data_IF_479914222331
#
_entry.id   IF_479914222331
#
_cell.length_a   1.000
_cell.length_b   1.000
_cell.length_c   1.000
_cell.angle_alpha   90.00
_cell.angle_beta   90.00
_cell.angle_gamma   90.00
#
_symmetry.space_group_name_H-M   'P 1'
#
loop_
_entity.id
_entity.type
_entity.pdbx_description
1 polymer ?
#
# COMPACT_ATOMS: atom_id res chain seq x y z
N UNK A 1 34.01 -41.07 26.47
CA UNK A 1 33.13 -40.40 27.44
C UNK A 1 31.64 -39.63 26.85
N UNK A 2 30.52 -40.19 27.14
CA UNK A 2 29.68 -39.54 26.38
C UNK A 2 29.12 -37.92 26.53
N UNK A 3 28.74 -37.58 25.10
CA UNK A 3 27.90 -36.26 25.89
C UNK A 3 27.16 -36.33 26.56
N UNK A 4 27.05 -35.33 27.22
CA UNK A 4 26.02 -34.92 28.41
C UNK A 4 24.78 -34.12 27.57
N UNK A 5 23.53 -35.00 27.61
CA UNK A 5 22.38 -34.76 27.10
C UNK A 5 21.36 -33.83 28.39
N UNK A 6 20.86 -32.73 27.54
CA UNK A 6 19.81 -32.04 28.93
C UNK A 6 18.24 -32.19 27.86
N UNK A 7 17.63 -32.87 28.46
CA UNK A 7 15.84 -33.05 28.15
C UNK A 7 15.44 -31.54 27.49
N UNK A 8 14.28 -31.46 26.62
CA UNK A 8 14.16 -30.13 25.98
C UNK A 8 13.00 -29.63 27.18
N UNK A 9 12.68 -30.09 28.32
CA UNK A 9 12.05 -29.59 29.27
C UNK A 9 12.98 -28.94 30.12
N UNK A 10 14.11 -29.44 30.25
CA UNK A 10 15.01 -28.57 31.61
C UNK A 10 15.78 -27.49 30.78
N UNK A 11 15.83 -27.44 29.24
CA UNK A 11 16.65 -26.25 28.40
C UNK A 11 15.39 -24.99 28.37
N UNK A 12 13.98 -25.36 28.61
CA UNK A 12 13.09 -24.55 28.20
C UNK A 12 12.79 -23.89 29.89
N UNK A 13 12.85 -24.62 30.76
CA UNK A 13 13.21 -24.08 32.19
C UNK A 13 14.18 -22.99 32.26
N UNK A 14 15.27 -23.35 31.43
CA UNK A 14 16.48 -22.46 32.12
C UNK A 14 16.38 -21.28 30.92
N UNK A 15 16.01 -21.47 29.87
CA UNK A 15 15.11 -20.06 28.70
C UNK A 15 14.41 -19.08 29.51
N UNK A 16 13.42 -19.78 30.15
CA UNK A 16 12.24 -18.96 30.60
C UNK A 16 13.00 -17.80 32.01
N UNK A 17 14.18 -18.68 32.29
CA UNK A 17 14.77 -18.46 34.18
C UNK A 17 15.37 -16.73 33.33
N UNK A 18 15.88 -17.04 32.18
CA UNK A 18 16.74 -15.54 31.51
C UNK A 18 15.93 -14.32 31.07
N UNK A 19 14.69 -15.14 30.41
CA UNK A 19 13.64 -14.43 29.88
C UNK A 19 13.24 -13.60 31.13
N UNK A 20 13.03 -13.71 32.34
CA UNK A 20 12.55 -13.33 33.49
C UNK A 20 13.74 -12.54 33.89
N UNK A 21 15.00 -12.90 33.82
CA UNK A 21 16.23 -11.86 34.48
C UNK A 21 16.60 -10.64 33.32
N UNK A 22 16.47 -11.15 32.33
CA UNK A 22 15.77 -9.87 31.03
C UNK A 22 14.62 -8.94 31.26
N UNK A 23 13.77 -9.61 31.74
CA UNK A 23 12.32 -8.21 32.00
C UNK A 23 12.49 -7.82 33.36
N UNK A 24 13.90 -8.03 33.78
CA UNK A 24 13.79 -7.27 35.32
C UNK A 24 15.32 -5.97 34.84
N UNK A 25 15.60 -6.33 33.85
CA UNK A 25 16.96 -5.35 33.02
C UNK A 25 16.26 -4.51 32.28
N UNK A 26 15.11 -4.71 31.71
CA UNK A 26 14.36 -3.48 30.75
C UNK A 26 13.41 -2.75 31.70
N UNK A 27 13.07 -3.43 32.95
CA UNK A 27 12.27 -2.62 33.80
C UNK A 27 13.56 -1.03 34.49
N UNK A 28 12.83 0.25 33.97
CA UNK A 28 13.64 1.73 34.66
C UNK A 28 13.53 1.70 35.94
N UNK A 29 12.62 1.27 36.94
CA UNK A 29 12.18 1.21 38.34
C UNK A 29 12.61 -0.05 38.99
N UNK A 30 13.05 -1.00 38.10
CA UNK A 30 13.67 -2.72 38.96
C UNK A 30 14.33 -2.00 40.72
N UNK A 31 13.96 -2.29 41.73
CA UNK A 31 14.83 -2.69 42.98
C UNK A 31 16.00 -3.61 43.27
N UNK A 32 16.50 -2.98 44.09
CA UNK A 32 17.52 -4.17 44.80
C UNK A 32 17.15 -5.55 44.90
N UNK A 33 15.88 -5.26 45.14
CA UNK A 33 15.06 -6.61 45.90
C UNK A 33 14.41 -7.61 44.60
N UNK A 34 14.34 -6.82 43.61
CA UNK A 34 13.68 -7.38 42.24
C UNK A 34 15.29 -7.83 41.45
N UNK A 35 16.15 -7.38 41.73
CA UNK A 35 17.67 -7.54 40.92
C UNK A 35 18.03 -8.83 42.10
N UNK A 36 17.67 -9.27 43.07
CA UNK A 36 18.21 -9.74 43.93
C UNK A 36 18.13 -11.11 44.29
N UNK A 37 16.64 -11.15 43.79
CA UNK A 37 15.30 -12.07 43.36
C UNK A 37 15.99 -12.72 42.35
N UNK A 38 16.41 -11.57 40.86
CA UNK A 38 16.28 -12.34 39.63
C UNK A 38 17.57 -13.20 39.66
N UNK A 39 18.30 -12.70 40.30
CA UNK A 39 20.01 -13.25 40.31
C UNK A 39 19.72 -14.57 40.80
N UNK A 40 18.76 -15.14 42.53
CA UNK A 40 19.18 -16.25 42.92
C UNK A 40 18.03 -17.02 41.87
N UNK A 41 17.13 -16.57 41.69
CA UNK A 41 16.24 -17.38 40.53
C UNK A 41 17.13 -17.89 39.22
N UNK A 42 17.97 -16.91 38.86
CA UNK A 42 19.27 -17.85 37.64
C UNK A 42 20.08 -17.82 37.98
N UNK A 43 20.46 -18.37 39.12
CA UNK A 43 21.49 -18.89 40.14
C UNK A 43 21.12 -20.52 40.27
N UNK A 44 19.65 -20.73 40.69
CA UNK A 44 19.02 -21.98 40.94
C UNK A 44 18.81 -22.92 39.71
N UNK A 45 18.24 -21.89 38.75
CA UNK A 45 18.35 -22.28 37.37
C UNK A 45 19.24 -22.75 36.82
N UNK A 46 20.26 -22.74 36.56
CA UNK A 46 21.97 -22.77 36.11
C UNK A 46 22.61 -24.31 36.86
N UNK A 47 21.97 -24.55 38.41
CA UNK A 47 22.55 -25.42 39.21
C UNK A 47 21.48 -26.81 38.88
N UNK A 48 20.76 -26.38 38.54
CA UNK A 48 19.35 -27.31 38.37
C UNK A 48 19.71 -27.94 36.50
N UNK A 49 19.81 -27.08 35.65
CA UNK A 49 20.20 -27.04 33.91
C UNK A 49 21.72 -27.86 34.25
N UNK A 50 22.94 -27.87 35.10
CA UNK A 50 24.06 -28.81 35.19
C UNK A 50 24.10 -29.84 35.96
N UNK A 51 23.06 -30.27 36.93
CA UNK A 51 22.78 -31.45 37.59
C UNK A 51 21.89 -32.31 36.62
N UNK A 52 21.06 -32.17 35.82
CA UNK A 52 19.79 -32.81 35.39
C UNK A 52 20.79 -33.38 33.77
N UNK A 53 22.38 -32.91 33.90
CA UNK A 53 22.95 -33.40 32.51
C UNK A 53 22.75 -35.32 32.50
N UNK A 54 22.79 -35.74 31.77
CA UNK A 54 22.88 -37.19 31.64
C UNK A 54 23.64 -38.02 30.65
N UNK A 55 24.46 -38.84 30.82
CA UNK A 55 25.75 -39.27 29.81
C UNK A 55 24.47 -39.93 28.82
N UNK A 56 24.95 -39.58 27.27
CA UNK A 56 24.63 -40.35 26.39
C UNK A 56 25.20 -41.20 25.94
N UNK A 57 24.43 -42.36 25.14
CA UNK A 57 25.22 -43.39 24.01
C UNK A 57 24.79 -43.30 22.59
N UNK A 58 25.90 -43.33 22.10
CA UNK A 58 25.54 -42.54 21.08
C UNK A 58 24.89 -43.33 19.25
N UNK A 59 23.70 -43.12 19.14
CA UNK A 59 22.78 -43.79 18.30
C UNK A 59 22.44 -42.49 16.72
N UNK A 60 22.89 -42.90 16.06
CA UNK A 60 21.58 -42.33 14.73
C UNK A 60 22.33 -41.01 14.59
N UNK A 61 22.89 -40.42 13.20
CA UNK A 61 23.30 -39.16 12.73
C UNK A 61 21.57 -38.32 12.26
N UNK A 62 21.30 -37.43 13.03
CA UNK A 62 20.50 -36.39 12.70
C UNK A 62 20.69 -35.68 12.34
N UNK A 63 20.68 -34.98 10.90
CA UNK A 63 21.04 -34.27 10.04
C UNK A 63 20.03 -33.17 10.63
N UNK A 64 20.38 -32.03 11.75
CA UNK A 64 20.05 -30.98 11.61
C UNK A 64 20.52 -29.55 10.93
N UNK A 65 19.83 -28.93 10.05
CA UNK A 65 20.25 -27.98 9.51
C UNK A 65 21.25 -27.07 9.98
N UNK A 66 22.20 -26.25 9.94
CA UNK A 66 23.58 -26.06 10.13
C UNK A 66 23.11 -24.56 10.59
N UNK A 67 22.68 -24.13 11.64
CA UNK A 67 23.41 -23.26 11.82
C UNK A 67 23.05 -21.65 11.41
N UNK A 68 22.86 -20.32 11.83
CA UNK A 68 22.67 -19.44 11.10
C UNK A 68 24.18 -18.66 12.43
N UNK A 69 24.87 -19.09 11.31
CA UNK A 69 26.58 -18.30 11.13
C UNK A 69 25.96 -16.82 11.13
N UNK A 70 26.16 -15.88 11.94
CA UNK A 70 26.78 -14.66 12.06
C UNK A 70 27.80 -14.75 10.62
N UNK A 71 27.57 -14.43 9.58
CA UNK A 71 28.86 -14.01 8.76
C UNK A 71 29.42 -12.61 8.64
N UNK A 72 28.64 -12.07 9.26
CA UNK A 72 29.04 -10.66 9.65
C UNK A 72 28.38 -9.58 8.49
N UNK A 73 27.78 -10.46 7.72
CA UNK A 73 27.05 -9.39 6.70
C UNK A 73 25.64 -8.40 7.29
N UNK A 74 25.14 -7.24 6.56
CA UNK A 74 24.33 -6.30 7.54
C UNK A 74 24.27 -5.75 6.15
N UNK A 75 23.03 -5.44 5.71
CA UNK A 75 22.67 -4.53 4.77
C UNK A 75 21.12 -3.34 5.39
N UNK A 76 20.79 -2.63 4.59
CA UNK A 76 19.37 -1.92 4.62
C UNK A 76 18.81 -1.82 3.35
N UNK A 77 17.49 -1.46 3.48
CA UNK A 77 16.80 -0.83 2.62
C UNK A 77 16.33 0.26 2.89
N UNK A 78 15.86 1.32 2.13
CA UNK A 78 15.44 2.40 2.14
C UNK A 78 14.79 2.80 0.48
N UNK A 79 13.52 3.31 1.19
CA UNK A 79 12.46 4.21 -0.11
C UNK A 79 13.21 5.71 -0.32
N UNK A 80 13.72 5.66 -1.42
CA UNK A 80 14.09 7.10 -2.30
C UNK A 80 12.89 7.71 -2.92
N UNK A 81 12.12 7.01 -3.30
CA UNK A 81 11.16 7.74 -4.02
C UNK A 81 9.59 6.76 -3.70
N UNK A 82 8.94 7.02 -3.07
CA UNK A 82 7.12 6.77 -3.32
C UNK A 82 6.71 6.28 -4.76
N UNK A 83 6.22 4.83 -4.74
CA UNK A 83 5.62 4.62 -6.28
C UNK A 83 4.18 5.24 -6.03
N UNK A 84 3.58 5.88 -7.46
CA UNK A 84 1.92 6.15 -7.71
C UNK A 84 1.49 5.63 -8.58
N UNK A 85 0.68 4.92 -8.75
CA UNK A 85 -0.16 4.39 -9.23
C UNK A 85 -1.12 5.73 -10.48
N UNK A 86 -0.65 5.18 -11.86
CA UNK A 86 -0.84 6.63 -13.23
C UNK A 86 -2.27 6.06 -13.17
N UNK A 87 -3.26 7.28 -13.18
CA UNK A 87 -4.62 6.82 -13.65
C UNK A 87 -4.84 7.94 -14.57
N UNK A 88 -5.28 7.64 -15.82
CA UNK A 88 -5.97 8.86 -17.13
C UNK A 88 -7.11 9.14 -16.20
N UNK A 89 -7.01 10.74 -16.43
CA UNK A 89 -7.89 11.33 -16.84
C UNK A 89 -9.43 10.57 -17.33
N UNK A 90 -10.95 11.10 -16.41
CA UNK A 90 -11.87 10.79 -16.55
C UNK A 90 -13.18 11.97 -16.74
N UNK A 91 -13.44 12.21 -18.17
CA UNK A 91 -14.49 13.27 -18.27
C UNK A 91 -15.93 13.44 -17.23
N UNK A 92 -15.94 13.95 -16.73
CA UNK A 92 -17.41 13.40 -15.38
C UNK A 92 -18.50 14.04 -16.42
N UNK A 93 -19.42 12.72 -17.16
CA UNK A 93 -20.47 12.81 -17.32
C UNK A 93 -21.94 12.27 -16.43
N UNK A 94 -22.83 13.78 -15.82
CA UNK A 94 -23.85 13.47 -15.07
C UNK A 94 -25.78 13.32 -15.96
N UNK A 95 -26.21 12.17 -16.11
CA UNK A 95 -27.33 12.27 -16.59
C UNK A 95 -28.64 12.77 -15.66
N UNK A 96 -29.19 13.82 -15.50
CA UNK A 96 -29.97 14.41 -14.57
C UNK A 96 -31.68 14.53 -14.99
N UNK A 97 -32.63 14.18 -14.18
CA UNK A 97 -34.00 14.53 -13.75
C UNK A 97 -34.11 15.87 -13.77
N UNK A 98 -35.28 16.09 -14.20
CA UNK A 98 -36.14 17.62 -14.23
C UNK A 98 -37.36 17.31 -13.73
N UNK A 99 -38.00 17.60 -12.29
CA UNK A 99 -39.01 16.99 -12.01
C UNK A 99 -39.44 18.44 -11.50
N UNK A 100 -41.19 18.56 -12.24
CA UNK A 100 -42.03 19.75 -11.72
C UNK A 100 -42.70 19.14 -10.81
N UNK A 101 -43.23 19.70 -9.85
CA UNK A 101 -43.76 19.48 -9.10
C UNK A 101 -45.65 19.75 -9.38
N UNK A 102 -45.43 20.87 -10.18
CA UNK A 102 -47.09 20.92 -10.88
C UNK A 102 -46.92 20.88 -12.74
N UNK A 103 -48.34 21.19 -13.21
CA UNK A 103 -48.10 20.90 -14.77
C UNK A 103 -47.57 22.58 -15.12
N UNK A 104 -46.35 22.70 -14.84
CA UNK A 104 -45.67 24.17 -15.18
C UNK A 104 -45.10 25.10 -14.07
N UNK A 105 -44.20 25.91 -14.35
CA UNK A 105 -43.78 26.57 -13.01
C UNK A 105 -45.41 27.68 -12.47
N UNK A 106 -45.06 28.13 -11.54
CA UNK A 106 -46.82 28.81 -11.41
C UNK A 106 -45.70 30.17 -11.30
N UNK A 107 -44.48 30.43 -11.07
CA UNK A 107 -44.12 31.49 -10.74
C UNK A 107 -43.09 31.88 -11.45
N UNK A 108 -42.22 32.72 -11.80
CA UNK A 108 -40.82 33.41 -12.13
C UNK A 108 -39.85 32.65 -11.07
N UNK A 109 -39.16 32.50 -11.67
CA UNK A 109 -37.89 31.65 -10.47
C UNK A 109 -36.12 31.78 -11.63
N UNK A 110 -35.23 31.17 -10.10
CA UNK A 110 -33.72 31.26 -11.02
C UNK A 110 -33.60 29.89 -10.24
N UNK A 111 -33.01 29.34 -10.81
CA UNK A 111 -31.97 28.47 -10.69
C UNK A 111 -30.69 28.11 -10.54
N UNK A 112 -29.87 27.50 -10.06
CA UNK A 112 -28.50 27.50 -10.03
C UNK A 112 -27.79 26.22 -10.47
N UNK A 113 -27.37 26.34 -12.13
CA UNK A 113 -26.73 24.85 -12.91
C UNK A 113 -25.80 24.88 -13.30
N UNK A 114 -24.76 24.37 -13.03
CA UNK A 114 -23.36 23.91 -12.45
C UNK A 114 -22.65 25.49 -12.62
N UNK A 115 -22.96 26.32 -11.71
CA UNK A 115 -22.58 27.47 -11.18
C UNK A 115 -23.13 29.15 -11.92
N UNK A 116 -23.79 28.84 -12.64
CA UNK A 116 -24.50 29.39 -13.19
C UNK A 116 -25.95 29.81 -13.31
N UNK A 117 -26.80 31.16 -13.18
CA UNK A 117 -27.95 31.47 -13.14
C UNK A 117 -28.59 30.77 -14.51
N UNK A 118 -30.13 30.35 -14.01
CA UNK A 118 -30.52 30.14 -15.54
C UNK A 118 -32.54 30.62 -15.20
N UNK A 119 -32.77 31.55 -15.93
CA UNK A 119 -33.94 32.10 -15.43
C UNK A 119 -35.09 31.57 -15.61
N UNK A 120 -36.41 31.63 -15.30
CA UNK A 120 -37.12 30.35 -15.47
C UNK A 120 -38.59 31.28 -15.59
N UNK A 121 -39.33 31.52 -16.40
CA UNK A 121 -40.96 32.15 -16.39
C UNK A 121 -41.67 31.23 -15.95
N UNK A 122 -43.06 31.81 -15.32
CA UNK A 122 -44.18 31.46 -14.90
C UNK A 122 -44.43 30.97 -16.47
N UNK A 123 -45.09 29.65 -16.10
CA UNK A 123 -45.78 28.60 -17.46
C UNK A 123 -44.69 27.34 -18.12
N UNK A 124 -43.30 27.57 -17.53
CA UNK A 124 -42.57 27.44 -18.18
C UNK A 124 -42.46 25.64 -17.67
N UNK A 125 -42.90 24.44 -19.10
CA UNK A 125 -43.06 23.24 -18.28
C UNK A 125 -41.15 22.31 -18.62
N UNK A 126 -41.17 21.34 -17.97
CA UNK A 126 -40.04 20.50 -17.89
C UNK A 126 -39.27 20.76 -18.71
N UNK A 127 -39.51 20.79 -20.57
CA UNK A 127 -39.43 20.80 -21.84
C UNK A 127 -38.54 22.00 -22.06
N UNK A 128 -39.15 23.33 -21.35
CA UNK A 128 -38.75 24.53 -21.40
C UNK A 128 -37.44 24.95 -20.26
N UNK A 129 -37.79 24.30 -19.30
CA UNK A 129 -36.47 24.33 -18.65
C UNK A 129 -35.26 23.77 -18.79
N UNK A 130 -35.27 22.47 -19.34
CA UNK A 130 -34.28 21.88 -20.19
C UNK A 130 -33.98 22.30 -21.22
N UNK A 131 -34.89 23.27 -22.30
CA UNK A 131 -34.18 24.03 -23.41
C UNK A 131 -33.21 25.21 -22.71
N UNK A 132 -33.80 25.68 -21.61
CA UNK A 132 -33.14 27.42 -21.25
C UNK A 132 -31.85 26.59 -20.91
N UNK A 133 -31.64 25.64 -20.11
CA UNK A 133 -30.43 24.93 -19.83
C UNK A 133 -29.41 24.78 -20.44
N UNK A 134 -29.73 23.94 -21.53
CA UNK A 134 -29.14 23.68 -22.62
C UNK A 134 -28.50 25.23 -23.38
N UNK A 135 -29.67 26.30 -23.69
CA UNK A 135 -29.09 27.12 -23.95
C UNK A 135 -28.22 28.09 -23.65
N UNK A 136 -28.51 27.72 -22.06
CA UNK A 136 -26.97 28.66 -21.32
C UNK A 136 -26.00 27.96 -21.38
N UNK A 137 -25.69 26.96 -21.37
CA UNK A 137 -24.85 25.92 -21.94
C UNK A 137 -24.16 26.37 -23.31
N UNK A 138 -24.39 26.54 -24.38
CA UNK A 138 -24.19 26.81 -25.91
C UNK A 138 -22.90 27.54 -25.83
N UNK A 139 -21.40 26.99 -26.31
CA UNK A 139 -20.33 27.29 -26.13
C UNK A 139 -19.56 27.43 -25.16
N UNK A 140 -20.03 26.71 -23.93
CA UNK A 140 -19.68 27.15 -22.53
C UNK A 140 -18.02 26.30 -22.67
N UNK A 141 -16.95 27.02 -21.75
CA UNK A 141 -15.61 26.43 -22.09
C UNK A 141 -15.54 24.89 -21.31
N UNK A 142 -16.31 24.07 -20.37
CA UNK A 142 -15.86 23.56 -19.23
C UNK A 142 -17.37 22.36 -19.07
N UNK A 143 -18.09 22.99 -19.77
CA UNK A 143 -19.03 21.84 -20.15
C UNK A 143 -20.28 22.02 -21.16
N UNK A 144 -20.29 20.88 -21.54
CA UNK A 144 -21.36 20.57 -22.68
C UNK A 144 -22.61 19.70 -22.01
N UNK A 145 -23.69 20.10 -22.38
CA UNK A 145 -25.30 20.64 -22.27
C UNK A 145 -25.91 19.56 -22.89
N UNK A 146 -26.73 18.69 -23.29
CA UNK A 146 -27.38 17.85 -24.11
C UNK A 146 -29.04 17.54 -23.74
N UNK A 147 -29.76 16.78 -24.19
CA UNK A 147 -30.70 16.12 -24.31
C UNK A 147 -30.58 14.69 -23.28
N UNK A 148 -31.08 14.80 -21.81
CA UNK A 148 -30.43 13.52 -21.31
C UNK A 148 -31.66 12.48 -21.44
N UNK A 149 -31.52 11.13 -20.70
CA UNK A 149 -32.60 9.98 -21.02
C UNK A 149 -33.52 9.85 -20.99
N UNK A 150 -33.95 10.51 -19.85
CA UNK A 150 -35.65 10.47 -19.67
C UNK A 150 -36.42 11.07 -20.43
N UNK A 151 -37.47 10.63 -20.76
CA UNK A 151 -38.68 10.81 -21.81
C UNK A 151 -39.44 12.57 -21.22
N UNK A 152 -39.75 12.95 -22.48
CA UNK A 152 -39.98 14.40 -21.99
C UNK A 152 -41.65 14.59 -21.87
N UNK A 153 -42.05 14.92 -21.05
CA UNK A 153 -43.45 14.86 -20.28
C UNK A 153 -43.49 16.31 -20.16
N UNK A 154 -44.65 16.98 -19.63
CA UNK A 154 -44.69 18.39 -19.40
C UNK A 154 -44.19 18.54 -17.45
N UNK A 155 -44.00 17.51 -16.82
CA UNK A 155 -43.65 17.83 -15.86
C UNK A 155 -42.41 16.96 -15.43
N UNK A 156 -41.68 16.36 -16.40
CA UNK A 156 -40.88 15.71 -16.57
C UNK A 156 -39.83 15.59 -18.02
N UNK A 157 -38.09 15.97 -17.89
CA UNK A 157 -37.17 15.75 -18.34
C UNK A 157 -35.99 15.72 -18.46
N UNK A 158 -35.15 15.46 -19.02
CA UNK A 158 -33.71 15.20 -18.79
C UNK A 158 -32.76 16.07 -19.51
N UNK A 159 -31.52 16.04 -18.56
CA UNK A 159 -30.50 16.97 -19.48
C UNK A 159 -29.40 15.96 -19.04
N UNK A 160 -28.37 15.93 -19.99
CA UNK A 160 -26.92 14.96 -19.73
C UNK A 160 -25.61 16.27 -20.12
N UNK A 161 -24.91 16.38 -18.18
CA UNK A 161 -24.08 17.07 -18.78
C UNK A 161 -22.53 16.64 -19.04
N UNK A 162 -21.64 16.71 -20.15
CA UNK A 162 -20.51 16.38 -19.94
C UNK A 162 -19.53 17.19 -19.97
N UNK A 163 -18.17 17.23 -19.23
CA UNK A 163 -17.48 18.04 -18.88
C UNK A 163 -16.46 18.13 -19.85
N UNK A 164 -15.85 19.34 -20.73
CA UNK A 164 -15.28 19.14 -21.79
C UNK A 164 -13.39 19.22 -21.71
N UNK A 165 -13.59 19.21 -20.00
CA UNK A 165 -11.78 19.26 -19.60
C UNK A 165 -12.04 17.65 -18.10
N UNK A 166 -10.74 17.19 -18.17
CA UNK A 166 -10.67 16.42 -17.24
C UNK A 166 -10.47 17.45 -15.73
N UNK A 167 -11.12 16.89 -14.52
CA UNK A 167 -11.67 18.15 -13.42
C UNK A 167 -11.45 16.79 -12.55
N UNK A 168 -11.54 17.59 -11.06
CA UNK A 168 -12.68 16.55 -9.97
C UNK A 168 -13.58 16.87 -10.11
N UNK A 169 -14.25 15.94 -9.54
CA UNK A 169 -15.81 15.66 -9.57
C UNK A 169 -16.56 16.64 -9.20
N UNK A 170 -17.42 17.71 -9.67
CA UNK A 170 -18.16 18.14 -9.26
C UNK A 170 -19.47 17.87 -8.84
N UNK A 171 -19.96 17.44 -7.69
CA UNK A 171 -21.33 17.26 -7.20
C UNK A 171 -21.99 18.12 -6.99
N UNK A 172 -23.29 18.03 -6.86
CA UNK A 172 -24.73 19.03 -6.83
C UNK A 172 -24.90 20.22 -8.01
N UNK A 173 -24.42 19.61 -9.42
CA UNK A 173 -24.56 20.07 -10.58
C UNK A 173 -25.70 21.04 -10.91
N UNK A 174 -26.99 20.82 -10.33
CA UNK A 174 -28.10 21.57 -10.00
C UNK A 174 -28.42 21.71 -8.53
N UNK A 175 -28.71 23.41 -8.12
CA UNK A 175 -29.84 23.31 -6.98
C UNK A 175 -30.97 23.02 -7.28
N UNK A 176 -32.06 22.46 -6.33
CA UNK A 176 -33.18 22.35 -6.40
C UNK A 176 -34.17 23.73 -6.30
N UNK A 177 -35.03 23.80 -6.42
CA UNK A 177 -36.05 25.30 -6.19
C UNK A 177 -37.38 24.20 -5.28
N UNK A 178 -38.47 25.15 -4.83
CA UNK A 178 -39.83 24.88 -4.55
C UNK A 178 -40.64 23.84 -5.58
N UNK A 179 -40.34 24.42 -6.66
CA UNK A 179 -41.14 23.51 -7.72
C UNK A 179 -40.80 22.74 -9.06
N UNK A 180 -39.07 22.62 -8.67
CA UNK A 180 -37.89 22.03 -9.19
C UNK A 180 -37.16 21.05 -8.53
N UNK A 181 -37.22 19.85 -8.49
CA UNK A 181 -36.43 18.77 -8.41
C UNK A 181 -35.47 18.34 -9.28
N UNK A 182 -33.98 18.60 -9.28
CA UNK A 182 -32.77 17.98 -9.87
C UNK A 182 -32.58 16.21 -9.15
N UNK A 183 -32.69 15.32 -9.98
CA UNK A 183 -31.84 14.04 -9.44
C UNK A 183 -30.89 13.67 -10.34
N UNK A 184 -30.14 12.71 -10.01
CA UNK A 184 -29.39 12.08 -10.86
C UNK A 184 -30.17 11.13 -11.61
N UNK A 185 -30.13 10.65 -12.55
CA UNK A 185 -31.01 9.68 -13.36
C UNK A 185 -30.70 8.11 -12.68
N UNK A 186 -31.63 7.61 -12.37
CA UNK A 186 -31.78 6.07 -12.58
C UNK A 186 -32.23 5.63 -13.75
N UNK A 187 -31.37 4.45 -14.08
CA UNK A 187 -31.98 3.75 -14.93
C UNK A 187 -32.85 2.44 -14.54
N UNK A 188 -33.44 1.35 -14.78
CA UNK A 188 -34.14 0.76 -15.61
C UNK A 188 -33.52 -0.66 -13.74
N UNK A 189 -32.56 -0.84 -13.54
CA UNK A 189 -32.16 -1.59 -12.80
C UNK A 189 -31.87 -0.43 -11.13
N UNK A 190 -31.77 0.69 -11.27
CA UNK A 190 -31.65 1.59 -10.01
C UNK A 190 -30.27 2.52 -9.98
N UNK A 191 -29.33 1.88 -10.87
CA UNK A 191 -27.87 2.09 -11.06
C UNK A 191 -28.05 3.86 -11.77
N UNK A 192 -27.28 4.07 -11.07
CA UNK A 192 -27.15 6.28 -11.06
C UNK A 192 -26.42 6.68 -12.69
N UNK A 193 -26.93 7.19 -13.48
CA UNK A 193 -26.25 7.25 -14.66
C UNK A 193 -25.55 8.27 -14.38
N UNK A 194 -24.53 8.06 -13.81
CA UNK A 194 -23.04 8.94 -13.43
C UNK A 194 -21.70 8.54 -13.69
N UNK A 195 -20.99 8.94 -14.27
CA UNK A 195 -19.20 9.18 -14.43
C UNK A 195 -18.61 10.15 -13.90
N UNK A 196 -17.96 9.77 -12.58
CA UNK A 196 -17.18 11.00 -11.82
C UNK A 196 -15.55 11.58 -12.51
N UNK A 197 -15.86 12.67 -12.53
CA UNK A 197 -14.47 13.45 -13.09
C UNK A 197 -13.35 13.27 -12.36
N UNK A 198 -12.23 12.63 -12.56
CA UNK A 198 -10.91 12.27 -12.55
C UNK A 198 -10.34 12.74 -12.71
N UNK A 199 -9.02 13.49 -12.33
CA UNK A 199 -7.87 14.49 -12.79
C UNK A 199 -7.07 13.19 -13.47
N UNK A 200 -5.97 13.59 -14.15
CA UNK A 200 -4.97 12.57 -14.52
C UNK A 200 -4.06 12.72 -13.49
N UNK A 201 -4.00 11.54 -12.74
CA UNK A 201 -2.78 11.13 -11.79
C UNK A 201 -1.50 10.66 -12.69
N UNK A 202 -0.32 11.54 -12.88
CA UNK A 202 0.74 10.89 -13.14
C UNK A 202 1.59 9.70 -12.68
N UNK A 203 1.49 8.72 -13.25
CA UNK A 203 2.74 7.94 -12.98
C UNK A 203 4.00 7.86 -12.31
N UNK A 204 4.38 7.53 -10.99
CA UNK A 204 5.61 7.96 -10.13
C UNK A 204 6.42 6.48 -10.21
N UNK A 205 7.64 6.23 -10.76
CA UNK A 205 7.86 4.85 -10.19
C UNK A 205 8.71 5.23 -9.02
N UNK A 206 8.42 4.25 -8.42
CA UNK A 206 9.24 4.33 -6.61
C UNK A 206 10.71 3.42 -7.04
N UNK A 207 11.78 4.37 -6.47
CA UNK A 207 12.86 3.91 -6.26
C UNK A 207 13.63 3.40 -4.80
N UNK A 208 13.61 2.64 -4.58
CA UNK A 208 14.06 1.85 -3.13
C UNK A 208 15.57 1.76 -3.70
N UNK A 209 16.69 1.70 -2.09
CA UNK A 209 17.76 1.58 -1.98
C UNK A 209 18.56 -0.22 -1.30
N UNK A 210 18.91 -0.52 -1.91
CA UNK A 210 19.81 -1.76 -1.04
C UNK A 210 21.15 -1.69 -0.56
N UNK A 211 21.82 -1.26 0.59
CA UNK A 211 23.14 -0.70 0.87
C UNK A 211 23.47 -1.94 1.64
N UNK A 212 24.76 -2.61 0.89
CA UNK A 212 25.56 -3.58 2.39
C UNK A 212 26.10 -3.04 2.58
N UNK A 213 26.33 -3.05 4.25
CA UNK A 213 26.87 -2.45 5.18
C UNK A 213 28.04 -2.93 5.97
N UNK A 214 28.25 -4.16 6.02
CA UNK A 214 29.31 -4.84 6.47
C UNK A 214 29.93 -5.87 5.36
N UNK A 215 30.97 -6.29 5.83
CA UNK A 215 31.75 -7.32 4.88
C UNK A 215 31.72 -8.82 5.34
N UNK A 216 32.10 -9.66 4.65
CA UNK A 216 31.79 -11.18 4.69
C UNK A 216 32.97 -11.06 6.62
N UNK A 217 32.69 -12.21 7.30
CA UNK A 217 33.61 -12.34 7.99
C UNK A 217 34.02 -14.08 7.68
N UNK A 218 33.37 -14.88 7.68
CA UNK A 218 33.57 -16.46 7.00
C UNK A 218 32.70 -17.08 5.52
N UNK A 219 33.51 -18.05 5.03
CA UNK A 219 32.84 -18.44 3.59
C UNK A 219 31.31 -18.77 4.53
N UNK A 220 30.32 -19.01 3.19
CA UNK A 220 29.08 -19.80 4.03
C UNK A 220 27.86 -19.33 2.81
N UNK A 221 26.48 -19.25 3.36
CA UNK A 221 25.45 -19.09 2.30
C UNK A 221 24.78 -18.10 3.22
N UNK A 222 23.96 -16.82 2.71
CA UNK A 222 23.50 -16.13 3.38
C UNK A 222 22.07 -15.97 2.08
N UNK A 223 20.98 -15.93 2.79
CA UNK A 223 19.04 -15.77 2.40
C UNK A 223 18.93 -14.11 2.55
N UNK A 224 19.26 -13.51 1.14
CA UNK A 224 18.52 -12.42 1.16
C UNK A 224 16.92 -12.22 0.97
N UNK A 225 15.94 -11.94 1.85
CA UNK A 225 14.48 -11.70 1.86
C UNK A 225 14.43 -10.39 1.20
N UNK A 226 13.42 -10.81 -0.30
CA UNK A 226 13.33 -9.21 -0.90
C UNK A 226 11.59 -9.27 -0.66
N UNK A 227 10.21 -8.10 0.04
CA UNK A 227 9.05 -8.44 0.30
C UNK A 227 9.14 -6.77 -0.31
N UNK A 228 7.52 -6.88 -0.61
CA UNK A 228 7.26 -5.72 -0.85
C UNK A 228 5.87 -5.55 0.23
N UNK A 229 5.63 -4.52 0.96
CA UNK A 229 4.07 -4.43 1.82
C UNK A 229 3.58 -3.67 0.47
N UNK A 230 1.63 -3.83 0.68
CA UNK A 230 1.38 -3.43 -0.55
C UNK A 230 1.53 -4.25 -1.95
N UNK A 231 2.25 -5.64 -1.57
CA UNK A 231 2.08 -6.60 -2.97
C UNK A 231 2.10 -7.73 -2.24
N UNK A 232 2.24 -8.83 -3.42
CA UNK A 232 2.15 -10.03 -2.77
C UNK A 232 4.16 -10.72 -2.74
N UNK A 233 4.75 -9.96 -3.34
CA UNK A 233 6.05 -10.33 -3.68
C UNK A 233 6.49 -10.34 -2.24
N UNK A 234 7.06 -12.04 -2.12
CA UNK A 234 8.03 -12.11 -1.37
C UNK A 234 9.08 -13.52 -2.04
N UNK A 235 10.45 -13.05 -1.81
CA UNK A 235 11.48 -13.69 -2.74
C UNK A 235 12.66 -13.89 -1.81
N UNK A 236 13.00 -15.29 -1.50
CA UNK A 236 14.15 -15.36 -0.83
C UNK A 236 15.13 -16.03 -2.13
N UNK A 237 16.49 -14.81 -1.78
CA UNK A 237 17.49 -14.87 -2.69
C UNK A 237 19.03 -15.46 -2.46
N UNK A 238 19.40 -16.82 -2.20
CA UNK A 238 20.49 -16.89 -2.00
C UNK A 238 21.57 -16.85 -2.36
N UNK A 239 22.80 -16.27 -1.51
CA UNK A 239 24.36 -15.99 -2.02
C UNK A 239 25.38 -16.38 -1.17
N UNK A 240 26.39 -16.86 -2.19
CA UNK A 240 27.13 -17.62 -1.51
C UNK A 240 28.50 -16.52 -1.39
N UNK A 241 29.33 -16.63 -0.37
CA UNK A 241 29.99 -15.53 0.53
C UNK A 241 31.25 -16.58 0.42
N UNK A 242 32.72 -15.88 -0.07
CA UNK A 242 33.89 -15.78 0.93
C UNK A 242 33.92 -15.17 2.13
N UNK A 243 34.74 -15.41 3.13
CA UNK A 243 35.42 -14.38 3.70
C UNK A 243 35.94 -13.30 3.75
N UNK A 244 36.64 -13.54 2.46
CA UNK A 244 37.32 -11.86 2.19
C UNK A 244 36.54 -10.83 1.64
N UNK A 245 35.29 -11.36 1.09
CA UNK A 245 34.34 -10.72 0.04
C UNK A 245 34.22 -9.12 1.03
N UNK A 246 34.32 -8.24 0.33
CA UNK A 246 33.68 -6.53 0.43
C UNK A 246 32.51 -6.69 0.35
N UNK A 247 32.22 -5.11 1.04
CA UNK A 247 30.65 -4.87 0.59
C UNK A 247 30.11 -4.80 -0.54
N UNK A 248 31.53 -4.51 -1.37
CA UNK A 248 31.49 -4.26 -2.87
C UNK A 248 30.85 -5.29 -3.20
N UNK A 249 31.49 -6.10 -3.52
CA UNK A 249 31.90 -7.46 -4.17
C UNK A 249 30.83 -8.17 -3.50
N UNK A 250 29.99 -8.10 -2.01
CA UNK A 250 28.47 -8.61 -1.82
C UNK A 250 27.68 -7.88 -2.34
N UNK A 251 27.82 -6.45 -2.10
CA UNK A 251 26.42 -5.89 -3.49
C UNK A 251 26.73 -6.46 -4.65
N UNK A 252 27.56 -6.66 -5.64
CA UNK A 252 27.34 -7.57 -6.85
C UNK A 252 26.80 -8.84 -7.03
N UNK A 253 27.19 -9.41 -5.83
CA UNK A 253 26.82 -11.17 -6.31
C UNK A 253 25.05 -10.79 -5.81
N UNK A 254 24.26 -10.03 -4.64
CA UNK A 254 23.27 -9.86 -5.01
C UNK A 254 22.28 -9.10 -5.55
N UNK A 255 23.40 -8.22 -6.53
CA UNK A 255 22.50 -7.41 -8.00
C UNK A 255 22.74 -9.02 -8.76
N UNK A 256 23.34 -9.47 -9.03
CA UNK A 256 23.67 -10.34 -10.01
C UNK A 256 22.48 -11.26 -9.90
N UNK A 257 22.04 -11.86 -8.68
CA UNK A 257 21.09 -13.09 -8.33
C UNK A 257 19.66 -11.92 -8.54
N UNK A 258 19.49 -11.09 -8.07
CA UNK A 258 18.66 -10.21 -8.04
C UNK A 258 17.82 -10.57 -9.51
N UNK A 259 18.64 -10.08 -10.44
CA UNK A 259 18.47 -9.36 -12.18
C UNK A 259 17.93 -10.51 -12.64
N UNK A 260 18.66 -12.34 -12.04
CA UNK A 260 17.95 -12.99 -12.94
C UNK A 260 16.99 -13.59 -12.35
N UNK A 261 16.12 -13.32 -10.96
CA UNK A 261 14.97 -13.65 -9.98
C UNK A 261 13.65 -13.07 -11.21
N UNK A 262 13.10 -13.78 -11.62
CA UNK A 262 11.95 -13.50 -12.87
C UNK A 262 10.69 -12.93 -12.13
N UNK A 263 10.34 -12.95 -10.91
CA UNK A 263 9.19 -12.29 -9.86
C UNK A 263 9.96 -10.79 -10.10
N UNK A 264 11.03 -10.44 -9.40
CA UNK A 264 11.70 -9.33 -9.45
C UNK A 264 11.85 -8.19 -10.95
N UNK A 265 12.45 -9.02 -11.67
CA UNK A 265 13.01 -8.42 -13.09
C UNK A 265 11.72 -8.23 -13.97
N UNK A 266 10.50 -8.96 -13.39
CA UNK A 266 9.15 -8.57 -14.24
C UNK A 266 8.62 -7.28 -13.28
N UNK A 267 8.71 -7.06 -11.93
CA UNK A 267 8.48 -5.68 -11.61
C UNK A 267 9.38 -4.75 -11.15
N UNK A 268 10.79 -4.96 -11.16
CA UNK A 268 11.56 -4.22 -10.81
C UNK A 268 12.80 -3.97 -11.79
N UNK A 269 13.48 -2.68 -12.33
CA UNK A 269 14.86 -2.61 -13.05
C UNK A 269 15.63 -2.19 -11.96
N UNK A 270 16.90 -2.26 -12.07
CA UNK A 270 17.99 -2.58 -11.21
C UNK A 270 19.37 -2.17 -11.77
N UNK A 271 20.17 -1.36 -10.81
CA UNK A 271 20.84 -0.44 -10.78
C UNK A 271 22.32 -0.79 -10.50
N UNK A 272 23.51 -1.39 -9.97
CA UNK A 272 24.50 -1.39 -8.83
C UNK A 272 25.49 -0.04 -9.40
N UNK A 273 25.56 0.33 -8.11
CA UNK A 273 26.87 1.30 -7.95
C UNK A 273 27.87 0.88 -7.46
N UNK A 274 28.93 0.12 -8.52
CA UNK A 274 30.09 -0.61 -7.97
C UNK A 274 30.96 0.21 -6.86
N UNK A 275 30.52 1.25 -6.65
CA UNK A 275 31.89 1.75 -5.69
C UNK A 275 31.14 2.28 -4.32
N UNK A 276 29.95 2.21 -4.73
CA UNK A 276 29.15 2.58 -3.05
C UNK A 276 28.44 1.57 -2.16
N UNK A 277 28.42 0.18 -3.42
CA UNK A 277 28.09 -1.09 -2.30
C UNK A 277 26.22 -0.76 -2.61
N UNK A 278 25.58 -0.42 -3.29
CA UNK A 278 24.49 0.25 -3.25
C UNK A 278 23.66 -0.10 -4.40
N UNK A 279 22.52 -1.10 -4.00
CA UNK A 279 21.77 -0.97 -5.61
C UNK A 279 20.44 -0.28 -5.89
N UNK A 280 20.25 0.46 -6.78
CA UNK A 280 18.84 1.11 -7.30
C UNK A 280 18.12 -0.18 -7.50
N UNK A 281 17.13 0.00 -6.55
CA UNK A 281 15.53 -1.16 -7.29
C UNK A 281 14.85 0.22 -7.46
N UNK A 282 13.98 0.26 -8.77
CA UNK A 282 13.53 1.11 -9.60
C UNK A 282 12.14 0.33 -10.52
N UNK A 283 10.62 0.54 -9.72
CA UNK A 283 9.46 -0.26 -10.04
C UNK A 283 9.46 -0.25 -11.51
N UNK A 284 9.01 -1.01 -12.37
CA UNK A 284 8.39 -0.83 -13.57
C UNK A 284 7.23 -0.09 -14.04
N UNK A 285 6.43 0.13 -12.75
CA UNK A 285 5.07 0.17 -12.59
C UNK A 285 5.12 1.27 -11.37
N UNK A 286 4.70 2.61 -11.26
CA UNK A 286 4.31 2.94 -10.20
C UNK A 286 3.51 1.87 -9.42
N UNK A 287 3.84 1.44 -7.83
CA UNK A 287 2.87 1.16 -7.32
C UNK A 287 3.10 1.66 -5.88
N UNK A 288 1.82 2.13 -4.96
CA UNK A 288 2.15 2.49 -3.52
C UNK A 288 2.82 1.20 -2.73
N UNK A 289 4.18 0.84 -2.98
CA UNK A 289 4.63 -0.73 -2.04
C UNK A 289 5.35 0.26 -1.22
N UNK A 290 5.75 -0.73 -0.36
CA UNK A 290 7.00 -0.58 0.64
C UNK A 290 8.09 -1.34 0.49
N UNK A 291 9.03 -1.74 -0.25
CA UNK A 291 10.66 -2.96 -0.76
C UNK A 291 10.95 -2.45 0.79
N UNK A 292 11.90 -4.21 0.90
CA UNK A 292 12.06 -4.29 2.26
C UNK A 292 12.81 -5.46 2.24
N UNK A 293 14.34 -5.06 2.06
CA UNK A 293 15.24 -6.42 2.10
C UNK A 293 16.01 -6.56 3.34
N UNK A 294 15.76 -8.17 3.52
CA UNK A 294 16.46 -8.34 5.05
C UNK A 294 17.01 -9.64 4.99
N UNK A 295 18.28 -10.21 6.01
CA UNK A 295 19.22 -11.29 6.01
C UNK A 295 18.32 -12.19 6.96
N UNK A 296 17.89 -13.28 6.48
CA UNK A 296 17.26 -14.47 7.13
C UNK A 296 18.22 -15.36 7.53
#
# INVERSE_FOLDING_TARGET
>A
MGTKWITQENKTKYVEAIAIAQGVVDKADATKENIDEAVQNLANATATFRGEQQDGTKVGEVVVPEVLKDLGVTLTCETKKEGVKGFSAVMQETDMDITLTTNGLTKEQQVTVAGKNVQLAKGDKASNVKQKIIEAFKGDADWKVETGRVAVTDQKAGILFTSLKPKAHVENLCTDSEEIKFTIHKDESGVLKETKGIEAIPEVKGEFEITVTNKATKTGKITVNITAEGSSLNQDINIDLEGTDDTKVISEKIYNAIKENVQLKNNFTFKNDKESSKITVTEKIGDPIKLKAVIK
#
